data_IF_294578743379
#
_entry.id   IF_294578743379
#
_cell.length_a   1.000
_cell.length_b   1.000
_cell.length_c   1.000
_cell.angle_alpha   90.00
_cell.angle_beta   90.00
_cell.angle_gamma   90.00
#
_symmetry.space_group_name_H-M   'P 1'
#
loop_
_entity.id
_entity.type
_entity.pdbx_description
1 polymer ?
#
# COMPACT_ATOMS: atom_id res chain seq x y z
N UNK A 1 0.62 18.35 -14.46
CA UNK A 1 1.16 17.81 -13.36
C UNK A 1 0.72 16.12 -14.08
N UNK A 2 1.98 15.43 -13.58
CA UNK A 2 1.34 13.72 -13.83
C UNK A 2 0.10 13.08 -13.09
N UNK A 3 -0.61 12.50 -13.67
CA UNK A 3 -1.96 11.97 -12.98
C UNK A 3 -1.36 10.74 -12.50
N UNK A 4 -1.30 10.24 -11.41
CA UNK A 4 -1.02 9.20 -10.24
C UNK A 4 -1.88 8.16 -9.77
N UNK A 5 -1.96 6.94 -10.47
CA UNK A 5 -3.06 5.79 -9.80
C UNK A 5 -2.26 5.46 -8.39
N UNK A 6 -2.59 5.22 -7.86
CA UNK A 6 -2.43 4.85 -6.33
C UNK A 6 -3.48 3.42 -6.33
N UNK A 7 -2.92 2.24 -6.20
CA UNK A 7 -3.69 1.24 -5.86
C UNK A 7 -2.80 0.38 -4.61
N UNK A 8 -3.88 0.42 -3.71
CA UNK A 8 -3.53 0.07 -2.23
C UNK A 8 -4.00 -1.29 -1.81
N UNK A 9 -3.39 -2.32 -0.49
CA UNK A 9 -4.01 -3.13 -0.35
C UNK A 9 -3.54 -4.69 -1.10
N UNK A 10 -2.33 -4.31 -2.22
CA UNK A 10 -2.00 -5.14 -3.06
C UNK A 10 -1.41 -6.38 -2.02
N UNK A 11 -2.15 -7.75 -1.88
CA UNK A 11 -1.72 -8.45 -0.75
C UNK A 11 -1.69 -9.80 -1.62
N UNK A 12 -0.99 -10.83 -1.23
CA UNK A 12 -1.20 -12.63 -1.59
C UNK A 12 -2.21 -13.26 -1.87
N UNK A 13 -3.23 -12.10 -1.60
CA UNK A 13 -5.03 -12.42 -2.26
C UNK A 13 -5.10 -11.60 -3.28
N UNK A 14 -4.94 -10.73 -3.36
CA UNK A 14 -4.78 -10.00 -4.88
C UNK A 14 -5.16 -10.57 -5.96
N UNK A 15 -6.33 -9.92 -6.50
CA UNK A 15 -6.48 -10.69 -7.82
C UNK A 15 -5.45 -10.15 -8.91
N UNK A 16 -4.13 -11.14 -8.90
CA UNK A 16 -2.94 -10.14 -9.24
C UNK A 16 -3.41 -10.33 -11.14
N UNK A 17 -3.96 -10.75 -11.84
CA UNK A 17 -4.35 -11.17 -12.99
C UNK A 17 -5.19 -10.07 -13.51
N UNK A 18 -6.30 -9.45 -12.58
CA UNK A 18 -7.34 -7.95 -12.48
C UNK A 18 -6.25 -6.88 -12.31
N UNK A 19 -5.40 -6.63 -11.40
CA UNK A 19 -4.54 -5.67 -11.30
C UNK A 19 -3.60 -5.65 -12.27
N UNK A 20 -2.69 -6.63 -13.20
CA UNK A 20 -2.24 -6.72 -14.24
C UNK A 20 -3.27 -6.22 -15.34
N UNK A 21 -4.18 -6.09 -15.71
CA UNK A 21 -4.93 -5.48 -17.08
C UNK A 21 -5.39 -4.38 -16.61
N UNK A 22 -5.70 -4.09 -15.21
CA UNK A 22 -5.33 -2.67 -15.01
C UNK A 22 -4.36 -1.19 -15.47
N UNK A 23 -3.36 -2.29 -15.11
CA UNK A 23 -1.91 -1.41 -15.33
C UNK A 23 -1.71 -1.62 -16.79
N UNK A 24 -1.95 -2.29 -17.00
CA UNK A 24 -1.60 -2.17 -18.88
C UNK A 24 -2.76 -1.74 -19.64
N UNK A 25 -4.10 -1.24 -18.96
CA UNK A 25 -4.62 -0.57 -19.70
C UNK A 25 -4.49 1.11 -19.06
N UNK A 26 -3.64 1.78 -17.93
CA UNK A 26 -3.38 2.77 -17.31
C UNK A 26 -2.51 2.74 -18.52
N UNK A 27 -1.48 1.98 -18.68
CA UNK A 27 0.08 1.91 -19.66
C UNK A 27 -0.52 2.31 -21.08
N UNK A 28 -1.26 1.38 -21.98
CA UNK A 28 -2.00 2.36 -22.86
C UNK A 28 -2.55 3.47 -23.53
N UNK A 29 -3.38 4.20 -22.16
CA UNK A 29 -4.55 4.84 -22.67
C UNK A 29 -4.21 5.91 -22.05
N UNK A 30 -3.68 6.45 -20.56
CA UNK A 30 -3.01 7.22 -19.86
C UNK A 30 -1.64 7.69 -19.98
N UNK A 31 -1.25 8.52 -20.91
CA UNK A 31 -0.04 9.12 -21.32
C UNK A 31 1.02 9.25 -20.41
N UNK A 32 2.01 9.64 -19.68
CA UNK A 32 2.17 9.64 -19.15
C UNK A 32 2.10 9.59 -17.42
N UNK A 33 1.36 8.66 -17.27
CA UNK A 33 1.04 8.54 -15.32
C UNK A 33 1.87 7.69 -15.08
N UNK A 34 1.74 7.50 -13.78
CA UNK A 34 2.39 6.91 -12.62
C UNK A 34 1.67 6.23 -11.89
N UNK A 35 2.21 5.18 -11.65
CA UNK A 35 1.18 3.74 -10.89
C UNK A 35 2.48 3.73 -9.63
N UNK A 36 1.28 3.58 -8.65
CA UNK A 36 1.80 3.46 -7.32
C UNK A 36 1.34 2.33 -6.71
N UNK A 37 1.89 0.97 -5.94
CA UNK A 37 1.16 -0.35 -5.71
C UNK A 37 1.74 -0.05 -4.36
N UNK A 38 0.57 0.39 -3.08
CA UNK A 38 0.94 -0.32 -1.89
C UNK A 38 1.16 -1.74 -1.54
N UNK A 39 1.88 -2.44 -1.44
CA UNK A 39 2.03 -4.12 -1.08
C UNK A 39 1.96 -3.76 0.44
N UNK A 40 1.03 -4.66 1.13
CA UNK A 40 0.63 -4.96 2.12
C UNK A 40 1.48 -6.72 2.22
N UNK A 41 2.10 -6.62 3.17
CA UNK A 41 3.00 -8.14 3.23
C UNK A 41 2.34 -9.33 3.92
N UNK A 42 1.21 -8.99 4.59
CA UNK A 42 0.60 -10.28 5.01
C UNK A 42 -1.07 -9.63 4.77
N UNK A 43 -1.93 -10.68 4.73
CA UNK A 43 -3.31 -10.40 5.03
C UNK A 43 -3.88 -11.09 6.22
N UNK A 44 -3.81 -9.20 7.03
CA UNK A 44 -4.39 -9.53 7.97
C UNK A 44 -5.65 -8.02 7.91
N UNK A 45 -6.79 -8.46 7.93
CA UNK A 45 -7.29 -7.13 7.75
C UNK A 45 -8.25 -7.70 9.27
N UNK A 46 -7.26 -6.49 9.89
CA UNK A 46 -7.61 -6.13 11.52
C UNK A 46 -8.75 -5.32 11.36
N UNK A 47 -9.91 -5.48 12.16
CA UNK A 47 -11.11 -5.20 12.06
C UNK A 47 -10.62 -3.20 13.08
N UNK A 48 -11.25 -2.87 13.12
CA UNK A 48 -11.12 -1.72 14.02
C UNK A 48 -10.93 -1.40 15.43
N UNK A 49 -11.68 -3.17 15.84
CA UNK A 49 -11.87 -3.31 17.55
C UNK A 49 -10.35 -3.77 17.70
N UNK A 50 -9.83 -4.75 16.95
CA UNK A 50 -8.28 -5.21 17.22
C UNK A 50 -7.19 -3.99 16.79
N UNK A 51 -7.59 -3.19 15.92
CA UNK A 51 -6.62 -1.38 15.85
C UNK A 51 -6.91 -1.13 17.12
N UNK A 52 -7.27 -0.89 18.27
CA UNK A 52 -7.24 0.02 19.38
C UNK A 52 -6.05 -0.89 20.38
N UNK A 53 -5.75 -1.95 20.35
CA UNK A 53 -4.86 -2.41 21.53
C UNK A 53 -3.39 -2.85 21.14
N UNK A 54 -2.41 -1.79 21.08
CA UNK A 54 -1.30 -1.75 20.41
C UNK A 54 -0.14 -2.96 21.10
N UNK A 55 -1.03 -3.44 22.84
CA UNK A 55 0.08 -4.75 23.02
C UNK A 55 -0.84 -6.12 22.85
N UNK A 56 -2.12 -5.55 21.73
CA UNK A 56 -2.53 -7.22 21.01
C UNK A 56 -1.92 -7.01 19.67
N UNK A 57 -1.67 -5.76 19.10
CA UNK A 57 -1.20 -5.54 17.78
C UNK A 57 0.51 -6.35 17.72
N UNK A 58 1.03 -5.47 18.71
CA UNK A 58 2.48 -6.05 18.51
C UNK A 58 2.97 -7.78 18.52
N UNK A 59 2.15 -8.65 19.27
CA UNK A 59 2.70 -10.01 19.30
C UNK A 59 2.07 -10.46 17.81
N UNK A 60 1.14 -10.44 17.11
CA UNK A 60 1.08 -10.93 16.16
C UNK A 60 1.77 -10.11 14.85
N UNK A 61 2.23 -9.31 15.22
CA UNK A 61 3.34 -8.44 13.68
C UNK A 61 4.52 -9.55 14.26
N UNK A 62 5.22 -9.44 15.46
CA UNK A 62 6.00 -10.71 15.63
C UNK A 62 5.67 -11.96 14.96
N UNK A 63 4.72 -12.79 15.46
CA UNK A 63 4.79 -13.84 14.91
C UNK A 63 4.24 -13.53 13.28
N UNK A 64 3.42 -12.65 13.13
CA UNK A 64 3.51 -12.64 11.30
C UNK A 64 5.15 -12.78 11.05
N UNK A 65 6.01 -12.00 11.45
CA UNK A 65 7.71 -11.88 10.93
C UNK A 65 7.86 -13.05 11.52
N UNK A 66 7.92 -13.91 12.81
CA UNK A 66 8.66 -15.09 12.66
C UNK A 66 8.18 -16.39 11.27
N UNK A 67 7.23 -16.37 11.32
CA UNK A 67 6.27 -17.23 9.87
C UNK A 67 6.74 -16.69 8.94
N UNK A 68 7.57 -15.96 8.63
CA UNK A 68 7.98 -14.91 7.43
C UNK A 68 8.15 -15.54 6.25
N UNK A 69 8.51 -17.23 6.24
CA UNK A 69 9.09 -17.79 5.80
C UNK A 69 8.29 -18.44 4.47
N UNK A 70 7.02 -18.08 4.82
CA UNK A 70 5.47 -18.65 4.16
C UNK A 70 4.83 -17.14 3.21
N UNK A 71 5.68 -16.18 3.55
CA UNK A 71 5.24 -15.16 2.82
C UNK A 71 6.36 -14.52 1.33
N UNK A 72 6.65 -15.29 0.40
CA UNK A 72 7.15 -14.61 -0.84
C UNK A 72 6.11 -13.63 -2.14
N UNK A 73 6.36 -12.60 -1.01
CA UNK A 73 5.05 -11.85 -2.01
C UNK A 73 5.16 -11.28 -3.48
N UNK A 74 6.44 -10.78 -3.62
CA UNK A 74 6.80 -10.28 -4.93
C UNK A 74 7.42 -11.16 -5.74
N UNK A 75 8.43 -12.36 -5.29
CA UNK A 75 8.23 -13.64 -6.12
C UNK A 75 7.43 -14.82 -6.34
N UNK A 76 6.36 -14.77 -5.57
CA UNK A 76 5.32 -15.62 -5.40
C UNK A 76 4.02 -14.95 -6.07
N UNK A 77 3.57 -13.58 -6.22
CA UNK A 77 2.75 -12.88 -6.69
C UNK A 77 2.78 -13.04 -7.96
N UNK A 78 3.57 -13.36 -8.87
CA UNK A 78 3.15 -13.08 -10.41
C UNK A 78 3.57 -12.19 -10.15
N UNK A 79 3.64 -10.86 -9.95
CA UNK A 79 3.51 -9.46 -10.07
C UNK A 79 5.04 -9.72 -11.52
N UNK A 80 4.36 -9.40 -12.93
CA UNK A 80 5.55 -9.26 -13.84
C UNK A 80 6.78 -8.49 -13.53
N UNK A 81 7.67 -8.46 -14.58
CA UNK A 81 8.49 -7.58 -14.79
C UNK A 81 8.03 -5.96 -14.76
N UNK A 82 7.58 -5.33 -13.50
CA UNK A 82 6.78 -3.90 -13.64
C UNK A 82 7.25 -3.16 -14.12
N UNK A 83 6.69 -2.42 -15.21
CA UNK A 83 7.13 -1.24 -16.08
C UNK A 83 7.64 -0.19 -15.36
N UNK A 84 8.93 0.77 -15.90
CA UNK A 84 9.39 1.99 -15.27
C UNK A 84 8.61 2.67 -14.90
N UNK A 85 7.30 2.88 -15.13
CA UNK A 85 6.29 3.71 -14.93
C UNK A 85 5.66 3.29 -13.16
N UNK A 86 6.02 2.04 -12.68
CA UNK A 86 5.39 1.44 -11.73
C UNK A 86 6.43 1.69 -10.12
N UNK A 87 5.94 2.18 -9.31
CA UNK A 87 6.73 1.91 -8.28
C UNK A 87 6.12 1.37 -6.92
N UNK A 88 6.61 0.57 -6.28
CA UNK A 88 6.16 -0.44 -5.24
C UNK A 88 6.38 0.14 -3.94
N UNK A 89 5.03 -0.04 -3.45
CA UNK A 89 6.05 0.65 -1.91
C UNK A 89 5.29 -0.23 -0.51
N UNK A 90 5.81 -0.37 -0.09
CA UNK A 90 5.40 -1.11 1.76
C UNK A 90 4.31 -0.42 1.93
N UNK A 91 3.22 -1.09 2.19
CA UNK A 91 1.79 -0.48 2.68
C UNK A 91 1.61 -1.66 4.57
N UNK A 92 2.74 -1.41 5.02
CA UNK A 92 2.88 -2.06 6.59
C UNK A 92 2.81 -4.31 6.10
N UNK A 93 3.69 -4.53 7.21
CA UNK A 93 3.84 -5.86 7.30
C UNK A 93 2.32 -6.25 7.79
N UNK A 94 1.54 -5.73 8.63
CA UNK A 94 -0.39 -6.19 8.28
C UNK A 94 -0.62 -4.46 8.41
N UNK A 95 -2.13 -4.37 7.61
CA UNK A 95 -2.88 -3.12 7.71
C UNK A 95 -3.17 -3.16 8.32
N UNK A 96 -2.59 -1.64 9.23
CA UNK A 96 -2.95 -1.03 10.76
C UNK A 96 -2.42 0.46 10.84
N UNK A 97 -3.36 0.73 11.35
CA UNK A 97 -3.05 2.38 11.65
C UNK A 97 -1.29 2.40 12.86
N UNK A 98 -0.78 3.19 11.58
CA UNK A 98 0.60 3.18 12.33
C UNK A 98 0.98 4.24 13.62
N UNK A 99 0.10 5.22 13.69
CA UNK A 99 -0.42 6.22 14.88
C UNK A 99 -0.45 5.06 16.55
N UNK A 100 -0.91 4.23 16.24
CA UNK A 100 -1.29 3.26 17.62
C UNK A 100 -0.33 2.26 18.18
N UNK A 101 0.74 1.86 16.89
CA UNK A 101 1.91 1.15 17.29
C UNK A 101 2.76 2.14 18.12
N UNK A 102 3.83 1.44 18.81
CA UNK A 102 4.63 1.90 20.05
C UNK A 102 5.62 2.08 18.33
N UNK A 103 6.98 2.86 18.57
CA UNK A 103 7.90 3.40 17.36
C UNK A 103 8.64 2.03 17.08
N UNK A 104 9.38 1.06 17.74
CA UNK A 104 9.48 -0.28 17.58
C UNK A 104 8.85 -1.28 16.70
N UNK A 105 7.49 -0.79 16.59
CA UNK A 105 6.38 -1.88 16.34
C UNK A 105 5.92 -1.19 14.80
N UNK A 106 5.99 0.16 14.94
CA UNK A 106 6.62 0.89 13.38
C UNK A 106 7.28 0.88 12.78
N UNK A 107 8.65 0.79 13.11
CA UNK A 107 9.97 0.02 12.42
C UNK A 107 9.80 -0.75 12.08
N UNK A 108 9.69 -1.93 12.85
CA UNK A 108 9.77 -3.43 12.49
C UNK A 108 8.28 -3.58 11.32
N UNK A 109 7.41 -3.03 11.00
CA UNK A 109 6.24 -2.90 10.00
C UNK A 109 6.98 -2.56 9.04
N UNK A 110 7.70 -0.90 8.68
CA UNK A 110 7.72 -0.42 8.07
C UNK A 110 9.06 -1.23 7.19
N UNK A 111 10.12 -1.71 7.95
CA UNK A 111 10.86 -2.17 7.88
C UNK A 111 11.02 -3.33 6.60
N UNK A 112 9.77 -4.39 7.67
CA UNK A 112 9.92 -5.42 7.17
C UNK A 112 9.31 -5.54 5.73
N UNK A 113 7.59 -4.58 5.43
CA UNK A 113 6.93 -4.68 4.77
C UNK A 113 7.84 -3.91 3.30
N UNK A 114 8.58 -3.15 3.37
CA UNK A 114 9.58 -2.00 2.27
C UNK A 114 10.46 -3.29 1.93
N UNK A 115 11.07 -4.27 2.72
CA UNK A 115 11.92 -5.47 2.46
C UNK A 115 11.53 -6.51 1.47
N UNK A 116 10.37 -7.12 2.38
CA UNK A 116 9.76 -8.09 1.79
C UNK A 116 9.07 -7.33 0.18
N UNK A 117 8.37 -6.27 -0.13
CA UNK A 117 8.05 -5.47 -1.35
C UNK A 117 9.49 -4.71 -2.14
N UNK A 118 10.61 -5.37 -2.07
CA UNK A 118 11.93 -4.92 -2.55
C UNK A 118 11.73 -3.27 -2.83
N UNK A 119 11.07 -2.24 -1.68
CA UNK A 119 10.26 -1.06 -1.85
C UNK A 119 11.59 0.09 -0.95
N UNK A 120 12.01 0.98 -1.70
CA UNK A 120 12.28 2.23 -1.08
C UNK A 120 11.01 3.10 -0.71
N UNK A 121 9.94 2.91 -0.82
CA UNK A 121 8.71 4.08 -0.46
C UNK A 121 7.94 3.35 0.56
N UNK A 122 7.32 4.01 1.22
CA UNK A 122 6.46 3.33 1.97
C UNK A 122 5.13 3.99 2.11
N UNK A 123 3.66 3.77 1.99
CA UNK A 123 2.24 4.28 1.83
C UNK A 123 2.02 3.69 3.53
N UNK A 124 1.69 4.65 4.86
CA UNK A 124 1.22 4.46 5.26
C UNK A 124 -0.69 3.59 5.26
N UNK A 125 -0.60 2.72 6.13
CA UNK A 125 -2.11 2.01 6.19
C UNK A 125 -3.24 3.30 6.75
N UNK A 126 -4.19 3.19 5.92
CA UNK A 126 -5.34 4.28 6.39
C UNK A 126 -4.82 5.96 5.74
N UNK A 127 -3.48 6.09 5.28
CA UNK A 127 -3.10 7.66 5.21
C UNK A 127 -2.67 7.96 6.56
N UNK A 128 -2.65 7.02 7.83
CA UNK A 128 -2.34 7.91 9.22
C UNK A 128 -0.65 7.00 9.56
N UNK A 129 -0.07 8.53 9.64
CA UNK A 129 1.43 8.58 10.14
C UNK A 129 1.16 9.50 11.26
N UNK A 130 2.78 9.09 12.19
CA UNK A 130 3.00 10.13 13.47
C UNK A 130 4.46 10.69 13.19
N UNK A 131 4.89 11.41 13.96
CA UNK A 131 6.18 11.34 14.20
C UNK A 131 7.31 10.40 13.91
N UNK A 132 7.10 9.37 14.62
CA UNK A 132 8.08 8.04 14.81
C UNK A 132 7.81 7.53 13.44
N UNK A 133 7.00 7.68 12.59
CA UNK A 133 6.73 6.82 11.05
C UNK A 133 7.79 7.89 10.32
N UNK A 134 7.55 8.91 10.64
CA UNK A 134 8.63 10.18 9.85
C UNK A 134 9.94 10.00 10.44
N UNK A 135 10.16 9.68 11.67
CA UNK A 135 11.76 9.47 11.83
C UNK A 135 12.00 8.50 11.16
N UNK A 136 11.67 7.39 11.55
CA UNK A 136 11.53 5.84 11.02
C UNK A 136 12.21 5.80 9.30
N UNK A 137 10.99 6.40 8.76
CA UNK A 137 11.26 6.69 7.09
C UNK A 137 12.65 7.34 6.90
N UNK A 138 12.54 7.99 7.56
CA UNK A 138 13.91 9.06 7.48
C UNK A 138 15.40 8.63 7.95
N UNK A 139 15.36 7.95 8.98
CA UNK A 139 16.51 7.20 9.12
C UNK A 139 16.93 6.15 8.60
N UNK A 140 16.07 5.55 7.67
CA UNK A 140 15.72 4.02 7.21
C UNK A 140 16.50 4.91 5.60
N UNK A 141 16.28 6.13 4.90
CA UNK A 141 15.97 6.60 3.61
C UNK A 141 15.04 5.71 2.79
N UNK A 142 13.97 6.00 3.57
CA UNK A 142 12.43 5.41 3.03
C UNK A 142 11.72 6.65 2.41
N UNK A 143 11.64 6.99 1.06
CA UNK A 143 10.35 7.72 0.76
C UNK A 143 8.90 7.57 1.33
N UNK A 144 8.73 8.30 2.45
CA UNK A 144 7.15 8.76 2.84
C UNK A 144 6.34 8.90 2.29
N UNK A 145 5.25 8.39 1.59
CA UNK A 145 3.61 8.95 0.81
C UNK A 145 2.76 9.66 1.69
N UNK A 146 3.42 10.95 1.67
CA UNK A 146 2.22 11.75 2.84
C UNK A 146 1.16 12.60 1.74
N UNK A 147 0.03 12.12 2.27
CA UNK A 147 -1.03 12.86 1.77
C UNK A 147 -1.79 14.46 2.99
N UNK A 148 -0.70 15.56 2.62
CA UNK A 148 -0.99 16.65 3.67
C UNK A 148 -2.70 17.03 3.43
N UNK A 149 -2.46 17.64 4.52
CA UNK A 149 -4.63 18.18 4.66
C UNK A 149 -5.47 17.04 5.47
N UNK A 150 -5.28 15.87 6.25
CA UNK A 150 -6.41 15.14 7.05
C UNK A 150 -7.50 14.59 6.01
N UNK A 151 -6.36 13.97 4.79
CA UNK A 151 -8.10 12.99 4.44
C UNK A 151 -8.85 12.27 5.62
N UNK A 152 -9.82 12.94 5.72
CA UNK A 152 -10.72 12.42 5.78
C UNK A 152 -11.38 11.34 5.19
N UNK A 153 -11.02 9.84 5.65
CA UNK A 153 -11.39 8.75 4.81
C UNK A 153 -11.79 8.95 3.79
N UNK A 154 -11.50 9.50 2.39
CA UNK A 154 -11.97 9.25 1.04
C UNK A 154 -12.80 8.16 0.67
N UNK A 155 -13.68 8.35 -0.22
CA UNK A 155 -14.47 7.66 -0.86
C UNK A 155 -13.13 6.97 -1.63
N UNK A 156 -13.47 5.32 -1.62
CA UNK A 156 -11.75 4.96 -2.62
C UNK A 156 -13.01 4.84 -3.76
N UNK A 157 -11.87 4.74 -4.65
CA UNK A 157 -12.33 4.85 -6.23
C UNK A 157 -12.54 5.93 -6.99
N UNK A 158 -12.25 6.72 -6.27
CA UNK A 158 -12.33 8.36 -6.55
C UNK A 158 -11.23 9.37 -7.18
N UNK A 159 -11.42 10.08 -8.01
CA UNK A 159 -10.37 11.03 -8.77
C UNK A 159 -9.88 12.41 -7.47
N UNK A 160 -8.86 12.44 -6.71
CA UNK A 160 -8.75 13.53 -6.41
C UNK A 160 -8.09 14.80 -7.51
N UNK A 161 -9.06 15.95 -7.82
CA UNK A 161 -8.39 16.41 -8.79
C UNK A 161 -7.49 17.46 -7.83
N UNK A 162 -7.36 17.53 -6.36
CA UNK A 162 -6.49 18.21 -6.33
C UNK A 162 -5.00 18.13 -5.87
N UNK A 163 -4.87 16.61 -5.91
CA UNK A 163 -3.71 16.01 -5.95
C UNK A 163 -3.04 15.08 -7.35
N UNK A 164 -4.17 15.21 -8.23
CA UNK A 164 -4.39 14.40 -9.55
C UNK A 164 -4.08 13.27 -9.62
N UNK A 165 -4.75 12.51 -8.37
CA UNK A 165 -4.71 11.43 -7.85
C UNK A 165 -5.85 10.62 -7.76
N UNK A 166 -5.74 9.54 -8.31
CA UNK A 166 -6.66 8.22 -8.14
C UNK A 166 -6.02 7.50 -7.61
N UNK A 167 -7.60 7.10 -6.32
CA UNK A 167 -7.00 6.29 -5.05
C UNK A 167 -7.58 5.04 -5.09
N UNK A 168 -7.16 3.74 -5.05
CA UNK A 168 -7.82 2.73 -5.96
C UNK A 168 -7.56 1.33 -4.88
N UNK A 169 -8.94 0.58 -4.70
CA UNK A 169 -9.09 -0.43 -4.25
C UNK A 169 -9.44 -1.48 -5.44
N UNK A 170 -8.67 -2.44 -5.88
CA UNK A 170 -8.60 -3.24 -6.81
C UNK A 170 -9.25 -4.39 -6.84
N UNK A 171 -9.85 -4.43 -5.67
CA UNK A 171 -11.28 -5.48 -5.22
C UNK A 171 -12.25 -4.91 -5.14
N UNK A 172 -12.69 -3.46 -5.40
CA UNK A 172 -14.05 -3.10 -4.92
C UNK A 172 -14.94 -2.96 -6.32
N UNK A 173 -14.33 -3.30 -7.27
CA UNK A 173 -14.78 -2.97 -8.84
C UNK A 173 -14.30 -3.93 -9.98
N UNK A 174 -14.93 -4.10 -11.12
CA UNK A 174 -14.22 -4.70 -11.90
C UNK A 174 -13.55 -4.45 -13.01
N UNK A 175 -13.01 -5.17 -13.86
CA UNK A 175 -12.09 -4.13 -14.70
C UNK A 175 -13.08 -3.52 -15.82
N UNK A 176 -13.93 -3.82 -16.65
CA UNK A 176 -15.01 -2.74 -16.99
C UNK A 176 -15.53 -1.59 -16.26
N UNK A 177 -16.30 -1.57 -14.85
CA UNK A 177 -16.34 -0.35 -14.35
C UNK A 177 -15.11 0.28 -13.98
N UNK A 178 -13.65 -0.28 -14.20
CA UNK A 178 -12.83 0.53 -14.27
C UNK A 178 -12.50 1.10 -15.56
N UNK A 179 -12.59 0.54 -17.04
CA UNK A 179 -12.53 1.29 -18.06
C UNK A 179 -13.08 2.38 -17.88
N UNK A 180 -14.68 2.10 -17.63
CA UNK A 180 -15.92 3.13 -18.06
C UNK A 180 -15.61 4.71 -16.82
N UNK A 181 -14.61 5.11 -16.06
CA UNK A 181 -14.01 6.13 -15.56
C UNK A 181 -13.05 6.56 -16.22
N UNK A 182 -12.71 5.68 -17.42
CA UNK A 182 -11.27 6.59 -18.22
C UNK A 182 -12.38 7.07 -20.01
N UNK A 183 -13.52 6.45 -20.24
CA UNK A 183 -14.14 6.72 -21.17
C UNK A 183 -15.34 7.66 -21.55
#
# INVERSE_FOLDING_TARGET
>A
MKKVFRFDDVCINADIKLLNRMVNFLKKNVSGCEILLGVSALVHDMTSEDSTDSQRIFPKILNAYSDHRKFYLVDHCGLPELPDNVTIAGHGLIHVDHRLLSKEAQEMSILTSCSLAKARTFIPPFNKWNSHTEEICKEHQIQLIKFEDGWKCMEYNKYDPKHNLWYLHHREFTFEEFKEWFE
#
